data_IF_374796069042
#
_entry.id   IF_374796069042
#
_cell.length_a   1.000
_cell.length_b   1.000
_cell.length_c   1.000
_cell.angle_alpha   90.00
_cell.angle_beta   90.00
_cell.angle_gamma   90.00
#
_symmetry.space_group_name_H-M   'P 1'
#
loop_
_entity.id
_entity.type
_entity.pdbx_description
1 polymer ?
#
# COMPACT_ATOMS: atom_id res chain seq x y z
N UNK A 1 -0.50 -13.65 -2.01
CA UNK A 1 -1.83 -12.57 -1.09
C UNK A 1 -1.74 -12.40 0.67
N UNK A 2 -2.28 -11.12 1.09
CA UNK A 2 -1.89 -10.70 2.65
C UNK A 2 -2.90 -10.15 2.93
N UNK A 3 -3.02 -10.15 4.55
CA UNK A 3 -3.83 -9.15 5.40
C UNK A 3 -3.48 -8.09 4.93
N UNK A 4 -3.95 -7.15 5.20
CA UNK A 4 -3.88 -5.39 5.39
C UNK A 4 -4.46 -5.14 6.65
N UNK A 5 -3.90 -4.21 7.36
CA UNK A 5 -4.22 -3.58 8.26
C UNK A 5 -3.91 -1.92 8.38
N UNK A 6 -5.11 -1.00 9.13
CA UNK A 6 -4.69 0.15 8.74
C UNK A 6 -3.86 0.39 10.40
N UNK A 7 -4.27 -0.57 11.88
CA UNK A 7 -3.25 -0.25 12.87
C UNK A 7 -2.92 -1.65 12.93
N UNK A 8 -1.45 -1.89 13.54
CA UNK A 8 -1.26 -3.45 13.76
C UNK A 8 -1.74 -3.94 15.18
N UNK A 9 -2.49 -2.61 16.12
CA UNK A 9 -3.55 -3.11 17.31
C UNK A 9 -4.57 -3.82 16.38
N UNK A 10 -5.11 -3.51 15.35
CA UNK A 10 -6.37 -3.72 15.12
C UNK A 10 -6.57 -5.17 14.21
N UNK A 11 -7.71 -5.60 13.78
CA UNK A 11 -8.20 -6.51 13.09
C UNK A 11 -7.67 -6.11 11.41
N UNK A 12 -7.21 -7.20 10.81
CA UNK A 12 -7.35 -7.36 9.03
C UNK A 12 -8.46 -6.11 8.54
N UNK A 13 -8.49 -5.39 7.72
CA UNK A 13 -9.72 -4.67 7.43
C UNK A 13 -10.39 -5.36 5.77
N UNK A 14 -8.95 -6.30 5.35
CA UNK A 14 -9.32 -7.13 4.00
C UNK A 14 -8.23 -7.63 4.06
N UNK A 15 -7.90 -8.83 2.77
CA UNK A 15 -7.40 -9.14 1.81
C UNK A 15 -7.01 -8.58 0.62
N UNK A 16 -6.04 -8.72 0.48
CA UNK A 16 -5.00 -7.87 -1.06
C UNK A 16 -4.33 -8.83 -1.64
N UNK A 17 -4.31 -8.84 -2.62
CA UNK A 17 -3.11 -9.45 -3.90
C UNK A 17 -2.29 -8.01 -4.14
N UNK A 18 -1.02 -8.76 -4.29
CA UNK A 18 -0.08 -7.63 -5.42
C UNK A 18 0.37 -8.75 -6.19
N UNK A 19 0.81 -8.13 -7.64
CA UNK A 19 0.96 -8.95 -8.93
C UNK A 19 1.80 -7.94 -9.37
N UNK A 20 3.35 -8.10 -9.65
CA UNK A 20 3.94 -8.14 -10.75
C UNK A 20 3.72 -7.85 -11.90
N UNK A 21 3.48 -6.83 -12.67
CA UNK A 21 3.19 -6.64 -14.09
C UNK A 21 4.72 -6.17 -15.31
N UNK A 22 5.06 -7.55 -15.71
CA UNK A 22 6.19 -7.30 -16.20
C UNK A 22 5.85 -5.75 -17.59
N UNK A 23 4.83 -6.13 -18.10
CA UNK A 23 4.18 -5.24 -19.53
C UNK A 23 3.95 -4.27 -18.36
N UNK A 24 3.80 -3.83 -17.65
CA UNK A 24 3.27 -2.58 -17.36
C UNK A 24 3.59 -2.30 -15.40
N UNK A 25 5.34 -1.72 -15.82
CA UNK A 25 5.79 -1.67 -14.76
C UNK A 25 5.47 -0.55 -13.65
N UNK A 26 4.83 0.48 -14.23
CA UNK A 26 4.01 1.87 -13.26
C UNK A 26 2.68 1.46 -12.58
N UNK A 27 2.14 0.36 -12.22
CA UNK A 27 1.46 -0.37 -11.87
C UNK A 27 2.12 -0.88 -11.01
N UNK A 28 3.44 -1.64 -10.84
CA UNK A 28 4.03 -2.35 -9.60
C UNK A 28 4.18 -1.54 -8.57
N UNK A 29 3.21 -2.62 -7.27
CA UNK A 29 3.02 -1.94 -5.94
C UNK A 29 1.65 -1.77 -6.11
N UNK A 30 0.83 -1.71 -6.93
CA UNK A 30 -0.93 -1.43 -6.99
C UNK A 30 -1.07 -3.17 -5.81
N UNK A 31 -2.12 -2.51 -5.31
CA UNK A 31 -3.07 -3.86 -4.09
C UNK A 31 -4.37 -4.16 -4.80
N UNK A 32 -4.72 -4.81 -5.44
CA UNK A 32 -6.22 -5.98 -5.43
C UNK A 32 -6.34 -6.02 -4.33
N UNK A 33 -7.82 -5.21 -3.75
CA UNK A 33 -8.77 -6.02 -3.02
C UNK A 33 -9.35 -7.26 -3.51
N UNK A 34 -9.28 -8.01 -2.19
CA UNK A 34 -9.69 -9.69 -2.49
C UNK A 34 -10.82 -10.11 -1.96
N UNK A 35 -11.32 -9.64 -0.50
CA UNK A 35 -12.28 -9.73 -0.20
C UNK A 35 -12.06 -9.41 1.42
N UNK A 36 -13.06 -9.83 2.38
CA UNK A 36 -12.91 -9.40 3.33
C UNK A 36 -12.22 -10.34 4.89
N UNK A 37 -12.31 -11.81 4.20
CA UNK A 37 -11.65 -13.06 4.59
C UNK A 37 -10.78 -13.82 3.64
N UNK A 38 -9.89 -14.58 3.69
CA UNK A 38 -9.09 -15.29 2.67
C UNK A 38 -10.01 -16.31 2.07
N UNK A 39 -11.33 -17.02 2.29
CA UNK A 39 -12.68 -17.30 1.41
C UNK A 39 -12.83 -16.55 0.62
N UNK A 40 -13.34 -15.31 0.64
CA UNK A 40 -13.45 -14.49 -0.19
C UNK A 40 -12.78 -14.04 -1.19
N UNK A 41 -11.28 -14.41 -0.80
CA UNK A 41 -10.10 -13.56 -1.26
C UNK A 41 -9.59 -14.49 -2.39
N UNK A 42 -9.70 -16.13 -2.15
CA UNK A 42 -9.52 -17.32 -2.84
C UNK A 42 -10.73 -17.38 -4.20
N UNK A 43 -11.70 -17.16 -3.54
CA UNK A 43 -13.04 -17.34 -4.50
C UNK A 43 -13.01 -16.42 -5.51
N UNK A 44 -12.41 -15.17 -5.35
CA UNK A 44 -12.40 -14.14 -6.19
C UNK A 44 -10.73 -14.12 -7.47
N UNK A 45 -9.84 -15.14 -6.53
CA UNK A 45 -8.59 -15.36 -7.46
C UNK A 45 -9.15 -16.22 -8.42
N UNK A 46 -10.09 -17.54 -7.72
CA UNK A 46 -10.80 -18.49 -8.64
C UNK A 46 -10.93 -17.87 -10.09
N UNK A 47 -12.08 -17.14 -9.83
CA UNK A 47 -13.01 -16.37 -10.95
C UNK A 47 -11.85 -15.85 -11.74
N UNK A 48 -10.64 -15.59 -11.85
CA UNK A 48 -9.85 -14.72 -12.57
C UNK A 48 -8.55 -15.44 -12.90
N UNK A 49 -8.70 -16.85 -12.59
CA UNK A 49 -7.62 -17.90 -12.84
C UNK A 49 -7.71 -18.23 -14.50
N UNK A 50 -6.92 -17.78 -15.32
CA UNK A 50 -7.00 -18.44 -16.47
C UNK A 50 -7.30 -20.11 -16.11
N UNK A 51 -7.93 -21.10 -16.97
CA UNK A 51 -7.77 -22.55 -16.82
C UNK A 51 -7.32 -22.83 -18.31
N UNK A 52 -6.26 -24.11 -18.14
CA UNK A 52 -6.14 -24.65 -19.00
C UNK A 52 -6.80 -26.15 -19.30
N UNK A 53 -7.01 -26.82 -20.30
CA UNK A 53 -7.71 -28.15 -20.42
C UNK A 53 -7.43 -28.62 -19.55
N UNK A 54 -6.45 -28.96 -18.68
CA UNK A 54 -6.38 -29.92 -17.85
C UNK A 54 -6.97 -29.32 -16.58
N UNK A 55 -7.11 -28.41 -16.12
CA UNK A 55 -7.47 -27.83 -15.14
C UNK A 55 -8.84 -27.44 -15.20
N UNK A 56 -9.37 -26.87 -15.98
CA UNK A 56 -10.86 -26.63 -16.32
C UNK A 56 -11.65 -27.09 -15.88
N UNK A 57 -11.66 -28.22 -15.42
CA UNK A 57 -12.63 -28.90 -14.64
C UNK A 57 -12.20 -28.87 -12.62
N UNK A 58 -11.01 -29.12 -12.44
CA UNK A 58 -10.09 -29.71 -11.41
C UNK A 58 -10.59 -27.66 -10.51
N UNK A 59 -10.16 -26.38 -11.11
CA UNK A 59 -10.41 -25.16 -10.21
C UNK A 59 -12.02 -25.17 -9.81
N UNK A 60 -12.96 -25.15 -10.86
CA UNK A 60 -14.19 -25.28 -10.52
C UNK A 60 -14.60 -25.92 -9.36
N UNK A 61 -14.16 -27.47 -9.50
CA UNK A 61 -14.38 -28.56 -7.91
C UNK A 61 -14.01 -27.88 -7.01
N UNK A 62 -12.71 -27.56 -7.25
CA UNK A 62 -11.94 -26.83 -5.67
C UNK A 62 -12.88 -25.57 -5.26
N UNK A 63 -13.17 -24.87 -6.07
CA UNK A 63 -13.99 -23.65 -6.12
C UNK A 63 -14.91 -24.16 -5.17
N UNK A 64 -15.89 -25.02 -5.99
CA UNK A 64 -16.99 -25.49 -5.26
C UNK A 64 -17.08 -26.11 -3.50
N UNK A 65 -15.66 -27.08 -3.43
CA UNK A 65 -15.64 -27.27 -2.56
C UNK A 65 -14.84 -26.47 -1.30
N UNK A 66 -14.34 -25.52 -1.96
CA UNK A 66 -14.18 -24.04 -0.60
C UNK A 66 -15.27 -23.46 -0.36
N UNK A 67 -16.10 -22.90 -1.34
CA UNK A 67 -16.89 -22.43 -0.97
C UNK A 67 -18.40 -22.61 -0.48
N UNK A 68 -18.20 -23.93 -0.42
CA UNK A 68 -19.86 -24.61 0.42
C UNK A 68 -19.45 -25.18 1.73
N UNK A 69 -17.92 -25.43 2.25
CA UNK A 69 -17.31 -25.44 3.30
C UNK A 69 -17.23 -24.02 4.23
N UNK A 70 -17.21 -22.78 3.70
CA UNK A 70 -16.94 -21.56 3.77
C UNK A 70 -18.52 -20.93 3.96
N UNK A 71 -19.48 -21.24 3.61
CA UNK A 71 -21.00 -21.19 3.67
C UNK A 71 -21.44 -21.96 4.64
N UNK A 72 -21.21 -23.52 5.26
CA UNK A 72 -21.00 -23.92 6.07
C UNK A 72 -21.09 -23.37 7.62
N UNK A 73 -19.68 -22.56 7.11
CA UNK A 73 -18.87 -22.10 8.40
C UNK A 73 -19.33 -20.20 8.81
N UNK A 74 -20.21 -20.00 7.89
CA UNK A 74 -20.67 -18.79 7.99
C UNK A 74 -19.61 -17.75 7.85
N UNK A 75 -18.10 -18.14 6.64
CA UNK A 75 -17.53 -17.10 6.38
C UNK A 75 -18.69 -16.72 5.18
N UNK A 76 -18.08 -15.03 4.44
CA UNK A 76 -18.81 -14.55 3.42
C UNK A 76 -18.10 -14.65 2.46
N UNK A 77 -18.37 -14.38 1.02
CA UNK A 77 -17.63 -14.73 0.03
C UNK A 77 -17.68 -13.45 -0.97
N UNK A 78 -18.84 -12.20 -0.92
CA UNK A 78 -18.58 -11.09 -1.17
C UNK A 78 -17.45 -10.74 -1.10
N UNK A 79 -17.08 -9.71 -2.28
CA UNK A 79 -15.42 -8.94 -2.77
C UNK A 79 -15.90 -8.00 -2.04
N UNK A 80 -16.49 -7.66 -1.88
CA UNK A 80 -16.70 -6.29 -0.81
C UNK A 80 -17.73 -6.30 0.13
N UNK A 81 -17.78 -6.75 1.42
CA UNK A 81 -18.59 -6.48 2.68
C UNK A 81 -18.81 -4.80 3.09
N UNK A 82 -19.87 -4.51 4.19
CA UNK A 82 -20.33 -3.23 4.65
C UNK A 82 -18.83 -2.86 5.32
N UNK A 83 -18.19 -3.97 5.97
CA UNK A 83 -17.17 -3.10 6.64
C UNK A 83 -16.26 -2.31 5.92
N UNK A 84 -15.69 -3.04 4.83
CA UNK A 84 -15.22 -2.45 3.88
C UNK A 84 -15.49 -1.05 3.42
N UNK A 85 -16.92 -1.46 3.12
CA UNK A 85 -17.21 -0.09 2.54
C UNK A 85 -17.33 1.00 3.36
N UNK A 86 -17.49 0.62 4.85
CA UNK A 86 -17.65 1.67 6.24
C UNK A 86 -16.00 2.08 6.23
N UNK A 87 -14.82 1.17 6.03
CA UNK A 87 -13.69 1.35 5.91
C UNK A 87 -13.24 2.76 5.10
N UNK A 88 -14.21 2.28 3.77
CA UNK A 88 -13.44 3.35 2.68
C UNK A 88 -14.10 4.71 2.64
N UNK A 89 -15.40 5.42 3.77
CA UNK A 89 -15.57 6.35 3.92
C UNK A 89 -14.30 7.16 4.74
N UNK A 90 -13.73 6.49 5.75
CA UNK A 90 -12.22 6.31 6.05
C UNK A 90 -11.47 7.18 5.35
N UNK A 91 -10.99 6.73 4.65
CA UNK A 91 -10.07 6.95 3.65
C UNK A 91 -9.14 8.06 3.19
N UNK A 92 -8.21 8.74 4.23
CA UNK A 92 -7.94 10.09 3.59
C UNK A 92 -6.98 10.14 2.08
N UNK A 93 -6.56 9.25 1.70
CA UNK A 93 -5.83 9.32 0.46
C UNK A 93 -5.89 7.58 0.21
N UNK A 94 -5.24 7.65 -0.99
CA UNK A 94 -5.52 6.11 -2.19
C UNK A 94 -4.28 5.94 -2.17
N UNK A 95 -2.70 6.74 -2.15
CA UNK A 95 -2.09 6.24 -2.38
C UNK A 95 -1.21 5.81 -3.81
N UNK A 96 0.05 5.90 -3.84
CA UNK A 96 0.22 4.78 -5.27
C UNK A 96 -0.18 3.46 -5.24
N UNK A 97 -0.01 3.02 -4.11
CA UNK A 97 -0.74 1.28 -4.41
C UNK A 97 -2.15 1.08 -3.96
N UNK A 98 -2.97 1.81 -4.15
CA UNK A 98 -4.48 2.60 -4.06
C UNK A 98 -5.02 1.64 -2.83
N UNK A 99 -4.88 1.40 -1.94
CA UNK A 99 -5.59 0.63 -0.66
C UNK A 99 -5.95 1.59 0.00
N UNK A 100 -5.52 2.95 -0.15
CA UNK A 100 -5.54 3.64 1.17
C UNK A 100 -5.36 3.77 2.39
N UNK A 101 -5.48 4.78 2.72
CA UNK A 101 -4.26 5.18 4.37
C UNK A 101 -5.51 5.38 5.31
N UNK A 102 -5.71 5.13 6.44
CA UNK A 102 -7.00 5.47 7.51
C UNK A 102 -5.85 5.94 8.09
N UNK A 103 -6.11 7.72 9.30
CA UNK A 103 -5.64 7.88 10.32
C UNK A 103 -6.95 8.81 11.50
N UNK A 104 -6.75 8.87 12.44
CA UNK A 104 -7.25 9.89 12.98
C UNK A 104 -7.27 11.23 12.53
N UNK A 105 -8.69 11.60 12.20
CA UNK A 105 -8.97 12.93 11.86
C UNK A 105 -10.12 13.73 13.24
N UNK A 106 -9.31 14.32 13.85
CA UNK A 106 -9.85 15.66 14.58
C UNK A 106 -11.07 16.47 13.53
N UNK A 107 -12.28 16.18 13.26
CA UNK A 107 -12.93 16.95 12.89
C UNK A 107 -13.59 18.24 13.45
N UNK A 108 -13.39 18.72 14.16
CA UNK A 108 -13.93 19.76 15.20
C UNK A 108 -12.76 20.66 14.75
N UNK A 109 -11.11 20.34 14.73
CA UNK A 109 -9.73 21.59 14.31
C UNK A 109 -9.68 21.23 13.02
N UNK A 110 -10.22 20.03 12.04
CA UNK A 110 -9.48 19.66 10.78
C UNK A 110 -8.18 19.18 10.35
N UNK A 111 -7.70 18.12 11.99
CA UNK A 111 -6.04 18.00 12.01
C UNK A 111 -6.20 16.75 12.49
N UNK A 112 -5.36 15.82 11.80
CA UNK A 112 -4.62 14.74 11.71
C UNK A 112 -4.26 14.32 9.88
N UNK A 113 -4.66 14.91 8.67
CA UNK A 113 -4.40 15.02 7.51
C UNK A 113 -4.65 15.82 6.89
N UNK A 114 -3.85 16.65 5.88
CA UNK A 114 -3.59 17.35 4.35
C UNK A 114 -3.07 16.66 3.58
N UNK A 115 -3.69 17.18 2.24
CA UNK A 115 -3.26 17.05 1.30
C UNK A 115 -1.84 17.18 0.98
N UNK A 116 -1.12 16.44 -0.07
CA UNK A 116 0.49 16.44 -0.10
C UNK A 116 0.62 18.05 -0.87
N UNK A 117 1.35 18.86 -1.29
CA UNK A 117 1.67 19.58 -1.35
C UNK A 117 1.91 19.93 -3.55
N UNK A 118 1.86 18.53 -4.13
CA UNK A 118 1.46 18.23 -4.89
C UNK A 118 1.02 16.95 -5.54
N UNK A 119 0.30 16.89 -6.57
CA UNK A 119 -0.62 15.50 -6.74
C UNK A 119 0.05 14.64 -7.83
N UNK A 120 -0.54 13.58 -7.31
CA UNK A 120 0.08 12.18 -7.32
C UNK A 120 1.23 12.04 -8.70
N UNK A 121 0.62 12.73 -10.11
CA UNK A 121 0.96 12.81 -11.14
C UNK A 121 2.03 13.97 -11.34
N UNK A 122 1.86 15.25 -10.54
CA UNK A 122 3.58 15.68 -10.85
C UNK A 122 4.62 14.75 -9.67
N UNK A 123 3.97 14.40 -8.54
CA UNK A 123 5.37 13.45 -7.84
C UNK A 123 6.02 12.77 -8.69
N UNK A 124 5.13 11.68 -9.26
CA UNK A 124 5.51 10.72 -10.00
C UNK A 124 6.31 10.76 -11.33
N UNK A 125 5.85 12.39 -11.91
CA UNK A 125 6.79 13.00 -12.73
C UNK A 125 8.14 13.13 -11.83
N UNK A 126 7.78 13.57 -11.09
CA UNK A 126 9.41 13.73 -10.27
C UNK A 126 10.37 12.87 -10.39
N UNK A 127 9.51 11.93 -9.78
CA UNK A 127 10.47 10.14 -9.83
C UNK A 127 10.59 9.79 -10.46
N UNK A 128 10.09 10.03 -11.69
CA UNK A 128 10.61 9.47 -12.72
C UNK A 128 11.91 10.20 -13.39
N UNK A 129 11.83 11.66 -13.28
CA UNK A 129 12.90 12.51 -13.40
C UNK A 129 14.37 11.93 -12.67
N UNK A 130 13.84 11.92 -11.07
CA UNK A 130 14.77 11.25 -10.30
C UNK A 130 15.75 9.87 -10.82
N UNK A 131 15.09 8.98 -11.21
CA UNK A 131 15.65 7.11 -11.46
C UNK A 131 15.82 7.41 -13.06
N UNK A 132 15.85 8.11 -13.98
CA UNK A 132 15.92 8.17 -15.35
C UNK A 132 17.29 9.40 -15.80
N UNK A 133 17.32 10.05 -14.54
CA UNK A 133 18.23 10.99 -14.98
C UNK A 133 19.70 10.56 -15.03
N UNK A 134 20.50 11.10 -16.05
CA UNK A 134 22.14 10.48 -16.41
C UNK A 134 22.96 11.05 -15.85
N UNK A 135 23.18 12.39 -14.87
CA UNK A 135 24.24 12.64 -14.29
C UNK A 135 23.29 13.38 -13.08
N UNK A 136 24.55 13.39 -12.24
CA UNK A 136 23.89 13.96 -11.06
C UNK A 136 23.33 15.54 -10.91
N UNK A 137 23.53 16.45 -11.84
CA UNK A 137 23.05 17.79 -11.82
C UNK A 137 21.78 17.51 -12.48
N UNK A 138 21.67 16.58 -13.52
CA UNK A 138 20.26 16.18 -14.04
C UNK A 138 19.49 15.99 -12.65
N UNK A 139 19.91 15.03 -11.76
CA UNK A 139 19.42 14.40 -10.62
C UNK A 139 19.21 15.67 -9.66
N UNK A 140 20.02 16.58 -9.42
CA UNK A 140 19.82 17.39 -8.70
C UNK A 140 18.44 18.39 -8.73
N UNK A 141 18.12 18.76 -9.92
CA UNK A 141 17.14 19.29 -10.30
C UNK A 141 15.41 18.84 -10.29
N UNK A 142 15.27 17.58 -10.10
CA UNK A 142 14.48 16.48 -9.83
C UNK A 142 14.14 16.43 -8.05
N UNK A 143 15.35 16.40 -7.57
CA UNK A 143 15.64 16.54 -6.22
C UNK A 143 15.16 18.17 -5.84
N UNK A 144 15.41 19.01 -5.88
CA UNK A 144 15.49 20.57 -5.60
C UNK A 144 13.97 20.32 -5.75
N UNK A 145 12.87 19.65 -6.72
CA UNK A 145 11.64 19.92 -7.23
C UNK A 145 10.67 19.28 -5.74
N UNK A 146 11.43 17.87 -5.34
CA UNK A 146 10.90 17.04 -4.59
C UNK A 146 10.85 17.32 -3.21
N UNK A 147 11.99 18.43 -3.09
CA UNK A 147 12.36 18.64 -1.76
C UNK A 147 11.46 19.73 -0.84
N UNK A 148 10.74 20.88 -1.58
CA UNK A 148 9.82 21.46 -0.70
C UNK A 148 8.39 20.29 -0.53
N UNK A 149 7.96 19.49 -1.26
CA UNK A 149 6.89 18.26 -0.79
C UNK A 149 7.47 17.53 0.12
N UNK A 150 8.52 17.34 0.49
CA UNK A 150 8.79 16.79 1.74
C UNK A 150 9.03 17.77 3.13
N UNK A 151 9.92 18.78 2.59
CA UNK A 151 9.54 19.95 3.57
C UNK A 151 8.25 20.45 4.31
N UNK A 152 7.09 20.35 3.07
CA UNK A 152 5.62 20.12 3.66
C UNK A 152 5.32 19.14 4.42
N UNK A 153 5.29 17.85 3.87
CA UNK A 153 5.36 17.08 4.74
C UNK A 153 5.60 16.94 6.06
N UNK A 154 6.62 17.32 5.95
CA UNK A 154 7.30 17.51 7.37
C UNK A 154 6.96 18.68 8.14
N UNK A 155 6.26 19.65 7.98
CA UNK A 155 5.68 20.62 8.94
C UNK A 155 4.34 20.42 8.97
N UNK A 156 4.00 19.23 8.11
CA UNK A 156 2.49 18.42 8.72
C UNK A 156 2.20 17.65 10.13
N UNK A 157 3.78 17.08 10.09
CA UNK A 157 4.29 16.72 11.17
C UNK A 157 3.81 17.20 12.74
N UNK A 158 4.61 18.86 12.50
CA UNK A 158 4.58 19.54 13.75
C UNK A 158 3.24 20.04 13.84
N UNK A 159 2.41 20.09 12.79
CA UNK A 159 0.41 20.92 12.96
C UNK A 159 0.20 19.54 13.12
N UNK A 160 0.64 18.28 13.66
CA UNK A 160 -0.34 17.26 13.79
C UNK A 160 -1.29 16.45 12.67
N UNK A 161 -0.35 16.84 11.45
CA UNK A 161 -1.39 16.53 10.36
C UNK A 161 -0.28 14.90 9.99
N UNK A 162 -0.28 13.83 10.70
CA UNK A 162 0.53 12.62 10.41
C UNK A 162 -0.03 11.81 9.16
N UNK A 163 -1.21 12.11 8.80
CA UNK A 163 -1.58 11.43 7.57
C UNK A 163 -0.57 12.14 6.39
N UNK A 164 -0.31 13.25 5.88
CA UNK A 164 0.18 13.76 4.97
C UNK A 164 2.16 12.69 4.71
N UNK A 165 2.79 12.98 5.79
CA UNK A 165 4.28 12.42 5.26
C UNK A 165 3.58 10.98 6.12
N UNK A 166 2.51 9.71 5.94
CA UNK A 166 2.40 8.83 5.98
C UNK A 166 2.21 8.62 4.42
N UNK A 167 1.21 9.60 3.96
CA UNK A 167 1.02 9.46 1.75
C UNK A 167 2.19 9.41 1.28
N UNK A 168 2.90 10.39 1.37
CA UNK A 168 4.18 10.47 0.73
C UNK A 168 5.22 9.47 0.87
N UNK A 169 5.37 9.27 2.20
CA UNK A 169 6.04 7.77 2.42
C UNK A 169 5.94 6.83 1.35
N UNK A 170 4.49 6.34 1.51
CA UNK A 170 3.67 5.50 1.62
C UNK A 170 4.20 5.59 -0.48
N UNK A 171 3.95 6.68 -1.05
CA UNK A 171 4.17 6.84 -2.23
C UNK A 171 5.71 6.45 -2.81
N UNK A 172 6.62 6.94 -2.06
CA UNK A 172 7.77 6.59 -2.58
C UNK A 172 8.33 5.33 -1.96
N UNK A 173 8.16 4.49 -1.22
CA UNK A 173 7.95 3.12 -0.68
C UNK A 173 7.45 2.94 -2.42
N UNK A 174 6.11 3.00 -2.62
CA UNK A 174 5.56 1.84 -3.42
C UNK A 174 6.55 2.26 -4.70
N UNK A 175 6.74 3.55 -5.21
CA UNK A 175 7.71 3.90 -6.23
C UNK A 175 8.67 3.15 -6.42
N UNK A 176 9.47 2.53 -5.31
CA UNK A 176 9.95 0.98 -4.97
C UNK A 176 11.76 1.70 -5.37
N UNK A 177 12.06 3.13 -5.90
CA UNK A 177 13.83 2.71 -6.14
C UNK A 177 14.47 3.15 -4.95
N UNK A 178 15.77 2.92 -4.68
CA UNK A 178 16.84 2.54 -4.42
C UNK A 178 17.08 4.17 -3.66
N UNK A 179 16.75 5.33 -4.82
CA UNK A 179 17.10 6.95 -4.49
C UNK A 179 16.54 7.22 -3.16
N UNK A 180 15.11 6.40 -3.21
CA UNK A 180 14.21 7.16 -2.67
C UNK A 180 14.18 6.37 -0.62
N UNK A 181 14.94 5.12 -0.87
CA UNK A 181 14.58 4.50 0.26
C UNK A 181 15.30 5.70 1.21
N UNK A 182 16.09 6.61 1.80
CA UNK A 182 16.35 7.25 3.25
C UNK A 182 15.30 8.26 2.86
N UNK A 183 14.70 8.62 2.44
CA UNK A 183 13.35 9.77 2.03
C UNK A 183 11.91 8.71 2.93
N UNK A 184 11.55 7.64 2.35
CA UNK A 184 10.96 6.70 2.63
C UNK A 184 10.62 6.17 3.90
N UNK A 185 12.47 6.01 4.38
CA UNK A 185 12.46 5.07 5.82
C UNK A 185 11.96 6.24 6.41
N UNK A 186 12.39 7.70 6.83
CA UNK A 186 12.26 8.37 7.24
C UNK A 186 10.82 8.93 7.93
N UNK A 187 10.25 9.44 6.28
CA UNK A 187 9.16 9.46 6.63
C UNK A 187 8.01 8.83 6.94
N UNK A 188 7.71 7.63 6.83
CA UNK A 188 7.21 6.11 7.23
C UNK A 188 7.80 6.12 8.78
N UNK A 189 8.81 5.93 9.12
CA UNK A 189 8.66 5.85 10.72
C UNK A 189 8.70 6.93 11.53
N UNK A 190 9.13 7.61 11.09
CA UNK A 190 8.19 9.10 11.96
C UNK A 190 6.40 9.55 12.26
N UNK A 191 6.42 8.98 10.74
CA UNK A 191 4.48 9.06 10.42
C UNK A 191 4.19 8.14 11.47
N UNK A 192 4.90 6.24 10.92
CA UNK A 192 3.88 5.27 12.38
C UNK A 192 4.38 6.06 13.72
N UNK A 193 5.28 5.99 13.98
CA UNK A 193 6.09 6.77 15.78
C UNK A 193 4.90 7.19 16.18
N UNK A 194 4.14 8.65 14.99
CA UNK A 194 3.59 9.94 15.76
C UNK A 194 2.23 9.28 15.31
N UNK A 195 1.50 8.76 14.66
CA UNK A 195 0.21 7.82 15.01
C UNK A 195 0.37 6.85 16.13
N UNK A 196 1.36 6.37 16.79
CA UNK A 196 1.52 5.78 17.67
C UNK A 196 1.27 3.74 17.12
N UNK A 197 1.56 3.45 15.91
CA UNK A 197 2.30 2.13 15.17
C UNK A 197 3.32 2.14 15.25
N UNK A 198 4.16 1.59 16.18
CA UNK A 198 5.58 1.84 15.67
C UNK A 198 6.07 0.20 15.67
N UNK A 199 5.19 -0.76 15.45
CA UNK A 199 5.69 -2.16 14.87
C UNK A 199 5.64 -2.02 13.47
N UNK A 200 5.04 -0.80 12.58
CA UNK A 200 4.95 -0.58 11.14
C UNK A 200 6.18 0.11 11.06
N UNK A 201 6.61 1.26 11.86
CA UNK A 201 8.03 2.03 12.27
C UNK A 201 8.99 0.96 12.02
N UNK A 202 9.45 -0.28 12.74
CA UNK A 202 10.18 -1.49 12.48
C UNK A 202 9.94 -2.34 11.88
N UNK A 203 8.73 -2.67 11.31
CA UNK A 203 8.63 -3.25 9.91
C UNK A 203 9.40 -2.63 8.63
N UNK A 204 8.73 -1.49 8.64
CA UNK A 204 9.32 -0.65 7.26
C UNK A 204 10.73 -0.26 7.60
N UNK A 205 11.86 -0.13 8.91
CA UNK A 205 13.13 0.45 9.18
C UNK A 205 13.55 -1.00 8.40
N UNK A 206 13.36 -2.33 8.80
CA UNK A 206 14.17 -3.62 8.55
C UNK A 206 13.87 -3.94 7.09
N UNK A 207 13.00 -3.38 6.41
CA UNK A 207 12.46 -3.66 5.18
C UNK A 207 13.21 -3.19 4.17
N UNK A 208 13.80 -1.60 4.33
CA UNK A 208 14.25 -1.06 3.43
C UNK A 208 15.40 -1.15 4.10
N UNK A 209 15.98 -1.46 4.82
CA UNK A 209 17.28 -1.84 5.73
C UNK A 209 18.24 -3.11 4.30
N UNK A 210 17.30 -4.32 4.28
CA UNK A 210 17.35 -5.21 3.32
C UNK A 210 15.99 -5.57 2.24
N UNK A 211 15.89 -4.31 1.25
CA UNK A 211 14.45 -4.84 0.37
C UNK A 211 15.23 -5.46 -0.62
N UNK A 212 15.18 -7.01 -1.02
CA UNK A 212 15.38 -7.99 -1.99
C UNK A 212 14.41 -8.08 -2.66
N UNK A 213 14.75 -7.98 -4.16
CA UNK A 213 14.16 -8.19 -5.41
C UNK A 213 13.77 -9.83 -5.65
N UNK A 214 12.44 -10.59 -5.50
CA UNK A 214 12.34 -12.45 -5.50
C UNK A 214 11.33 -12.26 -4.43
N UNK A 215 11.12 -13.78 -4.54
CA UNK A 215 10.51 -14.34 -3.58
C UNK A 215 11.53 -15.25 -2.25
N UNK A 216 12.66 -15.18 -2.72
CA UNK A 216 13.66 -15.92 -1.71
C UNK A 216 13.62 -15.26 -0.48
N UNK A 217 12.77 -15.70 0.57
CA UNK A 217 12.94 -14.96 1.97
C UNK A 217 13.63 -15.44 2.81
N UNK A 218 14.17 -16.46 2.53
CA UNK A 218 15.97 -17.14 2.92
C UNK A 218 16.41 -16.48 3.75
N UNK A 219 16.80 -16.36 5.25
CA UNK A 219 17.66 -15.53 5.97
C UNK A 219 19.23 -16.28 6.05
N UNK A 220 19.11 -17.38 5.65
CA UNK A 220 19.84 -18.85 5.45
C UNK A 220 20.36 -19.08 3.81
#
# INVERSE_FOLDING_TARGET
MGYFRDDPKEMPVFVASNILNPKDPEKNGELKIRGQNLFAALNSYFEELKTDPFSRMKIPQLQKTVTSWAKEKGFSLEKTSKAMEARSKKVVASTFHKAGIVVPVDKKNDVGYRELAASNSMIKKMLKGLVDSKSEEERAKYWEQLQPVITFANIANDECDFGTSLELGQDLFTYGSPLLHRSAKQLLTTAYTLLGRNEFATIIEVHLDDRRKGGNLSIL
#
